data_IF_167414047507
#
_entry.id   IF_167414047507
#
_cell.length_a   1.000
_cell.length_b   1.000
_cell.length_c   1.000
_cell.angle_alpha   90.00
_cell.angle_beta   90.00
_cell.angle_gamma   90.00
#
_symmetry.space_group_name_H-M   'P 1'
#
loop_
_entity.id
_entity.type
_entity.pdbx_description
1 polymer ?
#
# COMPACT_ATOMS: atom_id res chain seq x y z
N UNK A 1 53.98 19.03 -46.26
CA UNK A 1 52.50 19.28 -46.87
C UNK A 1 51.63 18.45 -46.13
N UNK A 2 50.93 18.73 -45.30
CA UNK A 2 49.77 18.35 -44.77
C UNK A 2 48.54 17.93 -45.50
N UNK A 3 48.14 16.82 -46.20
CA UNK A 3 47.34 16.13 -46.48
C UNK A 3 45.59 16.41 -45.71
N UNK A 4 45.27 17.57 -46.24
CA UNK A 4 43.74 17.32 -45.48
C UNK A 4 42.71 16.35 -46.29
N UNK A 5 42.45 14.94 -45.33
CA UNK A 5 41.55 14.09 -45.71
C UNK A 5 40.32 14.89 -45.49
N UNK A 6 39.54 15.60 -46.57
CA UNK A 6 38.27 15.63 -46.36
C UNK A 6 37.38 15.03 -45.77
N UNK A 7 36.39 15.26 -45.64
CA UNK A 7 35.52 14.04 -44.43
C UNK A 7 34.27 13.75 -45.67
N UNK A 8 33.76 12.57 -46.13
CA UNK A 8 32.94 12.14 -47.17
C UNK A 8 31.17 12.98 -46.75
N UNK A 9 30.86 13.01 -47.59
CA UNK A 9 29.20 13.42 -47.10
C UNK A 9 28.46 11.79 -46.68
N UNK A 10 28.93 10.96 -47.22
CA UNK A 10 28.79 9.73 -46.33
C UNK A 10 28.93 9.32 -45.09
N UNK A 11 30.28 9.87 -45.13
CA UNK A 11 30.82 9.82 -43.25
C UNK A 11 30.20 10.59 -41.94
N UNK A 12 29.57 12.01 -42.59
CA UNK A 12 29.02 12.80 -41.95
C UNK A 12 27.06 11.81 -42.05
N UNK A 13 26.37 11.26 -42.96
CA UNK A 13 25.34 10.37 -42.61
C UNK A 13 25.23 9.90 -41.91
N UNK A 14 26.62 8.66 -42.18
CA UNK A 14 26.63 7.78 -40.94
C UNK A 14 26.60 7.84 -39.12
N UNK A 15 27.58 9.19 -39.19
CA UNK A 15 27.89 9.75 -37.81
C UNK A 15 26.52 9.94 -37.58
N UNK A 16 25.56 10.73 -37.87
CA UNK A 16 24.28 11.19 -37.44
C UNK A 16 23.45 10.51 -37.83
N UNK A 17 23.59 9.33 -38.34
CA UNK A 17 22.44 8.43 -38.35
C UNK A 17 23.10 7.10 -36.59
N UNK A 18 24.58 7.24 -36.65
CA UNK A 18 24.80 6.75 -35.54
C UNK A 18 24.58 7.33 -33.96
N UNK A 19 24.97 8.38 -34.35
CA UNK A 19 23.92 9.27 -33.10
C UNK A 19 22.99 9.82 -32.80
N UNK A 20 22.45 9.42 -33.81
CA UNK A 20 20.54 9.24 -33.45
C UNK A 20 20.04 8.37 -32.74
N UNK A 21 20.42 7.13 -33.82
CA UNK A 21 20.21 5.68 -32.63
C UNK A 21 21.34 5.57 -30.96
N UNK A 22 22.29 5.75 -30.65
CA UNK A 22 22.31 6.19 -29.34
C UNK A 22 21.77 7.20 -28.50
N UNK A 23 21.50 8.49 -29.30
CA UNK A 23 20.06 9.37 -28.47
C UNK A 23 18.90 8.46 -28.15
N UNK A 24 18.23 8.01 -28.81
CA UNK A 24 16.94 7.16 -28.92
C UNK A 24 17.27 5.89 -28.22
N UNK A 25 18.12 5.14 -28.13
CA UNK A 25 18.52 3.82 -27.35
C UNK A 25 18.68 4.30 -25.70
N UNK A 26 19.22 5.79 -25.35
CA UNK A 26 19.41 6.15 -24.15
C UNK A 26 18.15 6.58 -23.64
N UNK A 27 17.17 7.48 -24.66
CA UNK A 27 16.45 7.96 -24.25
C UNK A 27 15.03 6.58 -23.90
N UNK A 28 14.99 6.00 -24.49
CA UNK A 28 14.24 4.89 -24.37
C UNK A 28 14.64 3.89 -22.64
N UNK A 29 16.00 3.63 -22.37
CA UNK A 29 16.34 3.29 -21.07
C UNK A 29 16.15 4.35 -19.88
N UNK A 30 16.31 5.49 -20.23
CA UNK A 30 16.02 7.04 -19.13
C UNK A 30 14.32 6.72 -19.04
N UNK A 31 13.62 6.85 -20.09
CA UNK A 31 12.40 6.77 -19.48
C UNK A 31 11.50 5.53 -18.84
N UNK A 32 12.47 4.28 -18.99
CA UNK A 32 11.87 3.27 -18.39
C UNK A 32 12.44 3.68 -16.91
N UNK A 33 13.37 3.91 -16.78
CA UNK A 33 14.13 4.28 -15.25
C UNK A 33 13.30 5.28 -14.11
N UNK A 34 12.74 5.90 -15.24
CA UNK A 34 11.96 7.35 -14.52
C UNK A 34 10.49 6.58 -14.49
N UNK A 35 9.64 5.52 -15.03
CA UNK A 35 8.90 4.95 -14.65
C UNK A 35 8.56 3.79 -13.39
N UNK A 36 10.44 3.62 -13.08
CA UNK A 36 10.28 2.42 -11.77
C UNK A 36 10.87 3.12 -10.97
N UNK A 37 10.91 4.46 -11.09
CA UNK A 37 11.07 4.98 -9.60
C UNK A 37 10.01 5.36 -8.58
N UNK A 38 9.02 6.08 -9.76
CA UNK A 38 7.30 6.37 -9.07
C UNK A 38 7.06 5.16 -8.48
N UNK A 39 7.13 3.39 -8.78
CA UNK A 39 6.53 2.60 -8.49
C UNK A 39 6.99 2.48 -7.22
N UNK A 40 8.35 2.16 -7.16
CA UNK A 40 9.08 2.26 -5.90
C UNK A 40 8.84 3.26 -4.42
N UNK A 41 8.76 4.61 -4.80
CA UNK A 41 8.37 5.54 -3.66
C UNK A 41 6.97 4.83 -3.51
N UNK A 42 6.37 4.68 -4.22
CA UNK A 42 4.56 4.65 -3.67
C UNK A 42 4.47 3.03 -2.94
N UNK A 43 5.26 2.25 -3.59
CA UNK A 43 5.51 1.10 -2.77
C UNK A 43 6.12 1.32 -1.02
N UNK A 44 7.24 2.25 -1.09
CA UNK A 44 7.62 2.60 -0.11
C UNK A 44 6.61 3.26 1.14
N UNK A 45 5.80 4.23 0.49
CA UNK A 45 5.06 4.93 1.48
C UNK A 45 3.89 4.11 2.19
N UNK A 46 3.79 3.04 1.36
CA UNK A 46 2.67 2.08 1.46
C UNK A 46 2.61 1.03 2.53
N UNK A 47 4.51 0.69 2.67
CA UNK A 47 4.83 -0.06 3.51
C UNK A 47 4.86 0.88 5.52
N UNK A 48 5.01 1.90 5.23
CA UNK A 48 5.15 3.10 6.53
C UNK A 48 3.91 2.84 6.69
N UNK A 49 2.93 3.45 5.81
CA UNK A 49 1.19 3.45 6.31
C UNK A 49 0.87 1.88 6.98
N UNK A 50 1.33 1.11 6.21
CA UNK A 50 0.60 -0.71 7.12
C UNK A 50 1.13 -0.63 8.02
N UNK A 51 2.79 -0.54 8.24
CA UNK A 51 3.06 -0.51 9.71
C UNK A 51 2.47 0.29 10.82
N UNK A 52 2.24 1.38 10.62
CA UNK A 52 1.78 2.23 11.50
C UNK A 52 0.15 2.04 11.23
N UNK A 53 -0.74 2.00 10.87
CA UNK A 53 -1.80 0.93 10.84
C UNK A 53 -1.90 -0.08 11.81
N UNK A 54 -1.23 -1.12 11.35
CA UNK A 54 -1.10 -2.58 11.84
C UNK A 54 -1.15 -2.57 13.55
N UNK A 55 0.07 -1.58 13.70
CA UNK A 55 1.05 -1.16 15.11
C UNK A 55 -0.21 -1.07 16.44
N UNK A 56 -0.72 0.24 15.91
CA UNK A 56 -1.73 1.48 16.15
C UNK A 56 -3.35 0.81 16.69
N UNK A 57 -4.09 -0.27 15.68
CA UNK A 57 -4.95 -1.02 15.53
C UNK A 57 -4.63 -2.23 16.70
N UNK A 58 -3.32 -2.72 16.24
CA UNK A 58 -2.77 -4.48 17.56
C UNK A 58 -3.23 -3.33 18.85
N UNK A 59 -2.67 -2.54 19.32
CA UNK A 59 -2.17 -2.29 20.35
C UNK A 59 -3.74 -1.97 20.99
N UNK A 60 -4.69 -0.97 20.33
CA UNK A 60 -6.47 -0.58 20.72
C UNK A 60 -6.92 -1.96 21.22
N UNK A 61 -6.83 -2.97 20.02
CA UNK A 61 -7.39 -4.13 20.03
C UNK A 61 -6.78 -5.66 21.09
N UNK A 62 -5.52 -4.73 21.94
CA UNK A 62 -4.74 -6.00 22.69
C UNK A 62 -5.31 -5.56 23.89
N UNK A 63 -6.24 -4.25 23.97
CA UNK A 63 -6.67 -4.03 25.31
C UNK A 63 -7.91 -3.39 25.80
N UNK A 64 -8.88 -3.50 24.07
CA UNK A 64 -10.42 -2.80 24.41
C UNK A 64 -10.95 -4.15 23.50
N UNK A 65 -10.03 -4.82 22.18
CA UNK A 65 -10.87 -5.47 21.50
C UNK A 65 -11.66 -5.12 20.33
N UNK A 66 -12.24 -5.80 19.85
CA UNK A 66 -12.58 -5.11 18.72
C UNK A 66 -13.74 -4.21 18.23
N UNK A 67 -14.58 -4.57 19.49
CA UNK A 67 -15.48 -3.85 19.72
C UNK A 67 -15.59 -3.05 21.31
N UNK A 68 -15.82 -1.61 21.07
CA UNK A 68 -16.31 -1.31 22.33
C UNK A 68 -17.34 -1.60 23.29
N UNK A 69 -17.53 -1.01 24.46
CA UNK A 69 -18.60 -1.35 25.41
C UNK A 69 -19.72 -0.95 25.14
N UNK A 70 -20.02 -0.25 23.97
CA UNK A 70 -21.34 -0.37 23.15
C UNK A 70 -21.67 -1.17 22.10
N UNK A 71 -20.91 -1.66 21.78
CA UNK A 71 -21.13 -2.98 20.78
C UNK A 71 -20.45 -2.12 19.01
N UNK A 72 -19.90 -1.23 19.28
CA UNK A 72 -19.47 -0.92 17.79
C UNK A 72 -17.97 -0.81 17.97
N UNK A 73 -17.53 -1.19 16.62
CA UNK A 73 -16.63 -1.42 15.90
C UNK A 73 -15.17 -0.33 16.07
N UNK A 74 -14.52 -0.38 16.88
CA UNK A 74 -13.28 0.70 16.51
C UNK A 74 -12.79 1.16 15.08
N UNK A 75 -12.91 0.39 14.54
CA UNK A 75 -11.74 0.49 13.26
C UNK A 75 -12.92 0.07 12.50
N UNK A 76 -13.19 0.89 11.10
CA UNK A 76 -13.72 0.49 9.94
C UNK A 76 -13.16 0.46 8.89
N UNK A 77 -13.39 -0.78 7.75
CA UNK A 77 -12.70 -0.58 6.71
C UNK A 77 -13.57 0.09 5.39
N UNK A 78 -13.03 1.18 5.18
CA UNK A 78 -13.93 1.72 3.36
C UNK A 78 -13.06 1.87 2.53
N UNK A 79 -13.75 1.04 1.26
CA UNK A 79 -13.39 1.14 0.53
C UNK A 79 -14.28 1.41 -0.61
N UNK A 80 -13.84 2.25 -1.67
CA UNK A 80 -14.85 2.83 -3.26
C UNK A 80 -13.89 3.07 -4.22
N UNK A 81 -14.68 2.69 -5.23
CA UNK A 81 -14.14 2.63 -6.78
C UNK A 81 -14.11 4.01 -6.83
N UNK A 82 -12.59 4.14 -7.78
CA UNK A 82 -11.67 6.03 -8.29
C UNK A 82 -11.30 5.12 -9.56
N UNK A 83 -12.02 4.95 -10.14
CA UNK A 83 -11.62 4.84 -12.10
C UNK A 83 -11.46 3.63 -11.89
N UNK A 84 -10.02 3.62 -12.20
CA UNK A 84 -9.65 1.55 -12.47
C UNK A 84 -9.22 0.97 -11.40
N UNK A 85 -9.22 1.84 -10.12
CA UNK A 85 -8.56 1.06 -8.59
C UNK A 85 -9.81 0.95 -7.86
N UNK A 86 -9.07 0.84 -6.50
CA UNK A 86 -10.13 0.72 -5.23
C UNK A 86 -9.14 1.96 -4.06
N UNK A 87 -9.76 2.45 -3.93
CA UNK A 87 -9.69 3.64 -2.98
C UNK A 87 -9.99 2.86 -1.17
N UNK A 88 -9.11 2.83 -0.57
CA UNK A 88 -9.12 2.03 0.43
C UNK A 88 -9.26 2.97 2.13
N UNK A 89 -10.11 2.86 2.35
CA UNK A 89 -8.97 4.13 3.97
C UNK A 89 -9.55 3.48 5.22
N UNK A 90 -9.11 3.39 5.98
CA UNK A 90 -8.67 3.06 7.40
C UNK A 90 -9.54 3.99 8.04
N UNK A 91 -10.62 3.85 9.19
CA UNK A 91 -11.37 4.97 9.69
C UNK A 91 -11.02 4.57 11.60
N UNK A 92 -10.80 5.36 12.00
CA UNK A 92 -10.58 4.88 13.80
C UNK A 92 -12.49 5.67 14.20
N UNK A 93 -12.91 5.15 14.66
CA UNK A 93 -14.38 5.45 14.81
C UNK A 93 -14.30 5.99 16.18
N UNK A 94 -13.36 5.66 17.37
CA UNK A 94 -13.26 6.38 18.56
C UNK A 94 -13.13 7.66 18.35
N UNK A 95 -12.16 8.29 17.24
CA UNK A 95 -11.94 9.33 17.23
C UNK A 95 -12.70 10.12 15.74
N UNK A 96 -13.73 9.86 15.15
CA UNK A 96 -14.20 10.16 13.47
C UNK A 96 -13.00 10.77 12.52
N UNK A 97 -11.83 9.58 12.83
CA UNK A 97 -10.88 10.31 11.78
C UNK A 97 -10.07 8.90 10.97
N UNK A 98 -9.83 9.55 9.37
CA UNK A 98 -9.16 8.44 8.76
C UNK A 98 -7.97 8.47 9.28
N UNK A 99 -7.54 7.33 9.28
CA UNK A 99 -6.13 6.80 9.63
C UNK A 99 -5.34 6.42 8.69
N UNK A 100 -5.12 5.67 7.75
CA UNK A 100 -4.74 5.59 6.35
C UNK A 100 -5.27 5.24 5.29
N UNK A 101 -5.01 6.09 4.17
CA UNK A 101 -5.41 5.48 2.86
C UNK A 101 -4.60 4.54 1.79
N UNK A 102 -5.10 3.71 1.32
CA UNK A 102 -4.08 3.28 0.72
C UNK A 102 -5.30 2.72 -0.77
N UNK A 103 -4.35 2.68 -2.27
CA UNK A 103 -4.97 2.20 -3.21
C UNK A 103 -4.37 0.95 -3.93
N UNK A 104 -5.79 -0.36 -3.63
CA UNK A 104 -5.58 -1.84 -4.75
C UNK A 104 -6.37 -1.60 -5.80
N UNK A 105 -5.85 -2.81 -6.83
CA UNK A 105 -6.65 -2.68 -8.15
C UNK A 105 -7.80 -3.22 -8.15
N UNK A 106 -8.96 -3.16 -8.86
CA UNK A 106 -10.56 -3.64 -9.06
C UNK A 106 -10.58 -4.33 -9.38
N UNK A 107 -9.74 -5.63 -8.88
CA UNK A 107 -10.02 -7.06 -9.70
C UNK A 107 -11.39 -7.58 -9.03
N UNK A 108 -12.13 -7.04 -8.13
CA UNK A 108 -13.79 -7.59 -7.21
C UNK A 108 -14.10 -6.51 -7.06
N UNK A 109 -15.30 -7.00 -6.59
CA UNK A 109 -16.50 -5.83 -5.78
C UNK A 109 -15.55 -5.07 -4.86
N UNK A 110 -15.43 -3.81 -5.16
CA UNK A 110 -14.64 -2.75 -4.55
C UNK A 110 -15.07 -1.94 -3.24
N UNK A 111 -16.66 -1.96 -3.67
CA UNK A 111 -17.40 -1.03 -2.62
C UNK A 111 -17.34 -1.68 -1.25
N UNK A 112 -16.88 -1.45 0.02
CA UNK A 112 -16.96 -2.52 1.17
C UNK A 112 -17.02 -1.29 2.35
N UNK A 113 -17.83 -1.45 2.76
CA UNK A 113 -17.71 -0.76 4.88
C UNK A 113 -18.20 -2.11 5.24
N UNK A 114 -16.94 -2.17 6.13
CA UNK A 114 -17.45 -3.49 7.53
C UNK A 114 -16.29 -2.78 8.86
N UNK A 115 -16.87 -3.50 9.27
CA UNK A 115 -16.13 -3.55 10.43
C UNK A 115 -14.66 -3.93 10.78
N UNK A 116 -13.77 -3.49 11.17
CA UNK A 116 -12.32 -4.34 11.17
C UNK A 116 -11.70 -5.10 12.30
N UNK A 117 -11.58 -6.29 12.60
CA UNK A 117 -11.78 -7.46 13.70
C UNK A 117 -13.00 -8.22 13.78
N UNK A 118 -12.71 -9.24 13.79
CA UNK A 118 -13.93 -10.37 13.97
C UNK A 118 -13.70 -10.53 15.61
N UNK A 119 -14.37 -10.97 16.72
CA UNK A 119 -14.06 -11.51 18.10
C UNK A 119 -14.05 -12.79 17.57
N UNK A 120 -13.21 -13.85 17.85
CA UNK A 120 -13.13 -15.59 17.95
C UNK A 120 -14.55 -15.97 18.78
N UNK A 121 -15.14 -16.85 18.63
CA UNK A 121 -15.76 -17.52 19.34
C UNK A 121 -15.39 -17.84 21.19
N UNK A 122 -14.01 -18.06 20.91
CA UNK A 122 -13.52 -17.92 22.57
C UNK A 122 -13.81 -16.40 23.13
N UNK A 123 -13.59 -15.93 22.44
CA UNK A 123 -13.50 -14.35 23.45
C UNK A 123 -12.17 -14.09 23.46
N UNK A 124 -11.07 -14.75 23.46
CA UNK A 124 -9.25 -14.16 23.79
C UNK A 124 -8.95 -13.69 22.61
N UNK A 125 -8.78 -14.30 21.39
CA UNK A 125 -8.20 -13.31 20.31
C UNK A 125 -9.87 -12.27 19.01
N UNK A 126 -8.86 -11.67 18.39
CA UNK A 126 -9.55 -11.03 17.42
C UNK A 126 -8.46 -11.12 16.05
N UNK A 127 -9.51 -11.89 14.97
CA UNK A 127 -9.08 -12.20 13.61
C UNK A 127 -9.37 -10.50 12.94
N UNK A 128 -8.47 -10.10 12.42
CA UNK A 128 -8.22 -8.89 11.54
C UNK A 128 -7.80 -9.04 9.93
N UNK A 129 -8.81 -8.50 9.21
CA UNK A 129 -8.18 -8.77 8.13
C UNK A 129 -8.21 -7.83 7.30
N UNK A 130 -7.34 -7.33 6.20
CA UNK A 130 -7.05 -5.80 5.15
C UNK A 130 -6.40 -6.05 4.14
N UNK A 131 -7.25 -5.84 3.18
CA UNK A 131 -6.73 -5.85 1.64
C UNK A 131 -5.30 -5.30 1.34
N UNK A 132 -4.17 -5.63 2.26
CA UNK A 132 -3.10 -4.64 2.46
C UNK A 132 -1.98 -5.52 1.88
N UNK A 133 -1.97 -6.65 1.33
CA UNK A 133 -1.14 -8.04 0.84
C UNK A 133 -0.72 -7.08 -0.37
N UNK A 134 0.33 -7.77 -0.86
CA UNK A 134 0.85 -7.84 -2.32
C UNK A 134 -0.45 -8.03 -3.33
N UNK A 135 -0.69 -6.96 -4.29
CA UNK A 135 -1.30 -7.13 -4.92
C UNK A 135 -2.96 -6.73 -4.60
N UNK A 136 -3.03 -6.51 -3.67
CA UNK A 136 -5.15 -6.19 -2.69
C UNK A 136 -5.24 -7.44 -1.86
N UNK A 137 -4.04 -8.62 -1.92
CA UNK A 137 -4.75 -9.91 -1.70
C UNK A 137 -4.73 -9.66 0.24
N UNK A 138 -5.98 -10.46 1.00
CA UNK A 138 -6.26 -9.59 1.94
C UNK A 138 -4.66 -10.51 3.29
N UNK A 139 -4.58 -9.60 4.34
CA UNK A 139 -3.55 -9.72 5.25
C UNK A 139 -4.71 -10.18 6.65
N UNK A 140 -4.78 -11.29 7.03
CA UNK A 140 -5.10 -11.97 8.64
C UNK A 140 -3.72 -12.46 8.78
N UNK A 141 -4.58 -11.33 10.63
CA UNK A 141 -4.01 -11.82 11.70
C UNK A 141 -4.64 -11.94 13.27
N UNK A 142 -4.36 -12.72 13.79
CA UNK A 142 -4.96 -12.60 15.31
C UNK A 142 -4.77 -11.76 16.08
N UNK A 143 -5.15 -10.70 17.04
CA UNK A 143 -5.17 -10.32 18.31
C UNK A 143 -5.91 -10.97 19.29
N UNK A 144 -4.80 -10.85 20.73
CA UNK A 144 -5.13 -11.68 21.41
C UNK A 144 -5.79 -10.66 22.60
N UNK A 145 -6.77 -11.04 23.61
CA UNK A 145 -6.90 -9.43 24.34
C UNK A 145 -6.05 -9.59 25.58
N UNK A 146 -5.99 -8.39 26.38
CA UNK A 146 -4.98 -9.02 27.32
C UNK A 146 -5.65 -9.01 28.54
N UNK A 147 -7.31 -8.30 28.93
CA UNK A 147 -8.08 -8.22 29.60
C UNK A 147 -8.56 -9.99 29.94
N UNK A 148 -9.04 -10.94 29.03
CA UNK A 148 -9.15 -11.77 29.24
C UNK A 148 -8.12 -12.33 29.48
N UNK A 149 -6.69 -12.61 29.34
CA UNK A 149 -5.82 -13.46 29.61
C UNK A 149 -5.46 -13.16 31.05
N UNK A 150 -5.81 -12.03 31.46
CA UNK A 150 -5.31 -11.25 32.98
C UNK A 150 -6.48 -10.59 33.54
N UNK A 151 -7.61 -11.34 34.03
CA UNK A 151 -8.37 -11.42 34.82
C UNK A 151 -8.08 -10.32 36.08
N UNK A 152 -7.81 -9.37 36.25
CA UNK A 152 -7.84 -8.59 37.63
C UNK A 152 -8.26 -9.25 38.68
N UNK A 153 -7.10 -9.94 39.35
CA UNK A 153 -7.64 -10.06 41.42
C UNK A 153 -7.65 -9.11 42.19
N UNK A 154 -8.25 -8.34 41.46
CA UNK A 154 -8.54 -7.45 43.04
C UNK A 154 -9.86 -7.47 43.69
N UNK A 155 -9.96 -8.61 44.23
CA UNK A 155 -11.20 -8.51 45.73
C UNK A 155 -10.91 -8.14 46.91
#
# INVERSE_FOLDING_TARGET
>A
MERQLGFTLTEVMVAMAIGLVIVLGAGHLFLGTLQTHRHVDMLSRQQEALIFAVTTMTETLRQHGAYDASGQAFYHLRCRQVEEACRCTLQDMSRAQPMVNFMIPSIHSCERDVPVGRQAADGVDSLVTLPLGPGGRDLSFHVAHRAVLFPSSDD
#
